data_IF_059046479761
#
_entry.id   IF_059046479761
#
_cell.length_a   1.000
_cell.length_b   1.000
_cell.length_c   1.000
_cell.angle_alpha   90.00
_cell.angle_beta   90.00
_cell.angle_gamma   90.00
#
_symmetry.space_group_name_H-M   'P 1'
#
loop_
_entity.id
_entity.type
_entity.pdbx_description
1 polymer ?
#
# COMPACT_ATOMS: atom_id res chain seq x y z
N UNK A 1 22.50 10.10 28.40
CA UNK A 1 21.72 9.50 27.69
C UNK A 1 21.87 8.20 26.94
N UNK A 2 21.56 6.69 27.76
CA UNK A 2 21.87 5.78 26.30
C UNK A 2 21.39 5.09 25.23
N UNK A 3 22.22 5.04 24.43
CA UNK A 3 21.73 5.20 23.32
C UNK A 3 21.24 3.86 22.74
N UNK A 4 19.72 3.85 22.51
CA UNK A 4 19.04 2.52 22.35
C UNK A 4 19.68 1.57 21.24
N UNK A 5 19.82 2.26 20.10
CA UNK A 5 21.07 1.72 18.79
C UNK A 5 22.33 2.26 18.82
N UNK A 6 22.83 1.61 18.44
CA UNK A 6 24.25 1.80 17.93
C UNK A 6 24.19 2.41 16.67
N UNK A 7 25.23 3.33 16.41
CA UNK A 7 25.45 3.71 14.56
C UNK A 7 24.83 2.79 13.49
N UNK A 8 25.83 1.97 13.97
CA UNK A 8 25.42 0.80 12.67
C UNK A 8 24.18 0.41 12.43
N UNK A 9 23.82 0.26 13.52
CA UNK A 9 21.75 0.39 13.35
C UNK A 9 21.18 1.25 12.67
N UNK A 10 21.93 2.34 13.29
CA UNK A 10 21.21 3.31 12.52
C UNK A 10 21.33 4.25 11.05
N UNK A 11 22.88 3.87 10.48
CA UNK A 11 22.93 4.07 9.54
C UNK A 11 23.12 2.95 8.25
N UNK A 12 22.80 1.80 9.10
CA UNK A 12 23.00 0.44 7.85
C UNK A 12 21.82 0.55 6.99
N UNK A 13 22.17 0.08 5.76
CA UNK A 13 20.98 0.39 4.43
C UNK A 13 20.46 -0.65 4.68
N UNK A 14 18.87 -0.62 4.60
CA UNK A 14 17.85 -1.66 5.46
C UNK A 14 17.84 -2.13 3.50
N UNK A 15 17.78 -3.68 3.19
CA UNK A 15 17.41 -4.25 2.01
C UNK A 15 16.24 -3.73 1.90
N UNK A 16 15.91 -3.31 0.72
CA UNK A 16 14.42 -3.38 0.10
C UNK A 16 14.00 -4.60 0.02
N UNK A 17 12.63 -4.42 1.01
CA UNK A 17 12.27 -5.95 1.00
C UNK A 17 10.42 -6.27 0.35
N UNK A 18 10.10 -6.96 -0.36
CA UNK A 18 9.61 -7.55 -1.39
C UNK A 18 8.78 -8.47 -0.38
N UNK A 19 6.94 -8.28 -0.81
CA UNK A 19 6.06 -8.76 -0.33
C UNK A 19 5.58 -9.99 -1.32
N UNK A 20 5.77 -11.27 -1.00
CA UNK A 20 4.60 -12.05 -2.11
C UNK A 20 3.12 -11.60 -2.28
N UNK A 21 2.52 -12.12 -3.48
CA UNK A 21 1.13 -11.60 -3.50
C UNK A 21 0.51 -12.89 -2.10
N UNK A 22 1.12 -13.46 -1.79
CA UNK A 22 0.00 -14.86 -0.67
C UNK A 22 0.03 -13.66 0.75
N UNK A 23 1.56 -12.52 0.63
CA UNK A 23 0.96 -11.95 2.17
C UNK A 23 -0.60 -11.15 2.47
N UNK A 24 -0.94 -12.20 3.50
CA UNK A 24 -2.61 -11.96 3.21
C UNK A 24 -2.91 -10.74 4.43
N UNK A 25 -2.37 -9.98 5.15
CA UNK A 25 -2.46 -8.61 6.06
C UNK A 25 -1.07 -7.92 5.61
N UNK A 26 -0.85 -7.04 4.57
CA UNK A 26 -0.04 -6.37 4.88
C UNK A 26 -0.60 -4.90 4.54
N UNK A 27 -0.22 -3.82 5.60
CA UNK A 27 -0.37 -2.39 5.06
C UNK A 27 0.43 -1.69 5.03
N UNK A 28 0.97 -0.70 4.67
CA UNK A 28 1.77 0.16 4.01
C UNK A 28 1.10 1.69 4.62
N UNK A 29 1.36 2.56 5.45
CA UNK A 29 0.97 4.11 5.64
C UNK A 29 1.58 4.77 4.65
N UNK A 30 1.12 5.55 3.84
CA UNK A 30 1.41 6.25 2.95
C UNK A 30 0.53 7.59 3.80
N UNK A 31 1.66 8.97 3.91
CA UNK A 31 1.66 9.70 4.61
C UNK A 31 2.62 10.70 5.05
N UNK A 32 2.67 11.88 5.53
CA UNK A 32 3.63 12.38 6.57
C UNK A 32 3.57 12.59 8.22
N UNK A 33 3.70 13.10 8.55
CA UNK A 33 3.56 13.47 9.73
C UNK A 33 2.79 14.05 9.66
N UNK A 34 1.25 13.92 11.18
CA UNK A 34 0.51 15.25 11.02
C UNK A 34 -0.79 15.10 9.94
N UNK A 35 -0.46 14.73 8.32
CA UNK A 35 -0.71 14.74 7.18
C UNK A 35 -2.43 13.91 7.06
N UNK A 36 -2.21 13.01 7.90
CA UNK A 36 -3.19 11.75 7.89
C UNK A 36 -2.57 10.77 6.92
N UNK A 37 -3.54 9.97 6.95
CA UNK A 37 -2.59 8.75 6.81
C UNK A 37 -4.10 7.69 5.53
N UNK A 38 -3.40 7.54 4.49
CA UNK A 38 -4.16 6.15 3.81
C UNK A 38 -3.24 5.18 3.74
N UNK A 39 -3.60 3.64 4.14
CA UNK A 39 -3.39 2.41 3.40
C UNK A 39 -3.05 2.22 2.08
N UNK A 40 -2.01 1.64 1.63
CA UNK A 40 -1.58 0.47 0.40
C UNK A 40 -1.57 -0.91 1.29
N UNK A 41 -2.57 -1.64 0.66
CA UNK A 41 -2.67 -2.98 1.31
C UNK A 41 -2.43 -3.84 0.91
N UNK A 42 -1.73 -5.02 0.37
CA UNK A 42 -1.13 -6.11 0.00
C UNK A 42 -1.34 -6.23 -1.86
N UNK A 43 -2.82 -6.11 -1.77
CA UNK A 43 -2.75 -6.47 -2.92
C UNK A 43 -2.98 -5.13 -3.70
N UNK A 44 -2.72 -4.00 -3.61
CA UNK A 44 -2.14 -2.91 -4.20
C UNK A 44 -3.39 -1.74 -4.13
N UNK A 45 -4.45 -2.12 -2.99
CA UNK A 45 -5.77 -1.55 -3.02
C UNK A 45 -5.32 -0.01 -1.87
N UNK A 46 -5.96 0.83 -1.61
CA UNK A 46 -6.19 2.10 -0.97
C UNK A 46 -7.52 1.83 -0.25
N UNK A 47 -6.84 1.93 1.37
CA UNK A 47 -8.08 1.22 2.67
C UNK A 47 -7.52 2.38 3.46
N UNK A 48 -8.18 1.94 4.19
CA UNK A 48 -7.87 2.93 5.65
C UNK A 48 -7.68 4.32 5.29
N UNK A 49 -8.43 4.77 4.89
CA UNK A 49 -8.05 6.60 4.72
C UNK A 49 -9.07 7.46 6.13
N UNK A 50 -7.53 7.83 6.57
CA UNK A 50 -7.44 8.57 8.07
C UNK A 50 -7.15 9.81 7.67
N UNK A 51 -8.22 10.68 6.85
CA UNK A 51 -7.84 11.85 6.48
C UNK A 51 -8.91 13.02 7.12
N UNK A 52 -8.67 14.54 7.18
CA UNK A 52 -9.48 14.84 7.71
C UNK A 52 -9.99 15.03 8.95
N UNK A 53 -9.12 14.32 9.53
CA UNK A 53 -9.21 14.11 11.36
C UNK A 53 -10.47 13.25 11.43
N UNK A 54 -10.48 12.51 10.79
CA UNK A 54 -11.86 11.32 10.94
C UNK A 54 -11.34 10.00 10.68
N UNK A 55 -11.49 9.00 12.16
CA UNK A 55 -10.78 7.57 11.64
C UNK A 55 -11.67 6.99 10.77
N UNK A 56 -10.92 6.23 9.75
CA UNK A 56 -11.48 5.29 8.58
C UNK A 56 -11.10 4.29 8.65
N UNK A 57 -10.95 3.19 9.61
CA UNK A 57 -10.08 2.02 9.63
C UNK A 57 -10.84 1.17 8.60
N UNK A 58 -9.99 0.23 7.43
CA UNK A 58 -10.89 -0.53 6.79
C UNK A 58 -11.75 -0.11 5.81
N UNK A 59 -12.01 1.20 5.95
CA UNK A 59 -13.09 1.70 4.54
C UNK A 59 -12.45 1.61 3.32
N UNK A 60 -13.01 2.02 2.45
CA UNK A 60 -12.62 1.57 1.38
C UNK A 60 -13.56 2.65 0.83
N UNK A 61 -12.39 3.55 -0.15
CA UNK A 61 -13.52 4.94 -1.65
C UNK A 61 -13.82 4.00 -2.74
N UNK A 62 -14.83 3.61 -3.27
CA UNK A 62 -15.21 3.19 -4.48
C UNK A 62 -14.40 4.23 -5.73
N UNK A 63 -13.89 3.71 -7.13
CA UNK A 63 -13.04 4.15 -7.68
C UNK A 63 -11.50 4.87 -7.24
N UNK A 64 -10.86 4.49 -6.40
CA UNK A 64 -9.54 4.73 -5.72
C UNK A 64 -8.87 3.71 -6.24
N UNK A 65 -7.63 3.94 -6.78
CA UNK A 65 -6.99 2.99 -7.27
C UNK A 65 -5.89 3.19 -7.88
N UNK A 66 -4.62 2.36 -8.48
CA UNK A 66 -3.20 3.21 -9.16
C UNK A 66 -4.00 2.04 -9.83
N UNK A 67 -3.47 2.72 -11.24
CA UNK A 67 -2.72 2.75 -12.91
C UNK A 67 -1.92 2.73 -13.37
N UNK A 68 -1.42 1.97 -14.48
CA UNK A 68 -0.37 2.02 -15.31
C UNK A 68 -0.95 2.23 -16.67
N UNK A 69 -0.65 3.18 -17.85
CA UNK A 69 -0.92 3.19 -18.92
C UNK A 69 0.20 3.39 -19.70
N UNK A 70 0.67 2.95 -20.82
CA UNK A 70 1.89 2.89 -21.74
C UNK A 70 1.67 2.71 -23.32
N UNK A 71 2.71 3.05 -24.01
CA UNK A 71 2.42 2.80 -25.40
C UNK A 71 3.70 3.01 -26.16
N UNK A 72 4.10 1.85 -26.20
CA UNK A 72 5.72 1.91 -27.18
C UNK A 72 5.54 2.46 -28.47
N UNK A 73 6.49 3.24 -29.10
CA UNK A 73 6.15 3.54 -30.87
C UNK A 73 5.53 2.58 -31.34
N UNK A 74 4.91 2.71 -32.01
CA UNK A 74 4.33 2.16 -33.17
C UNK A 74 3.68 0.62 -32.84
N UNK A 75 3.61 0.40 -31.34
CA UNK A 75 2.55 -0.46 -30.51
C UNK A 75 1.53 0.04 -30.19
N UNK A 76 0.98 -1.32 -29.50
CA UNK A 76 -0.95 -1.14 -29.07
C UNK A 76 -0.31 -0.78 -27.17
N UNK A 77 -1.50 -0.04 -27.17
CA UNK A 77 -1.74 0.82 -25.89
C UNK A 77 -1.82 -0.61 -24.69
N UNK A 78 -1.32 -0.67 -23.66
CA UNK A 78 -1.16 -1.31 -22.12
C UNK A 78 -1.47 -0.65 -21.39
N UNK A 79 -3.26 -0.93 -20.97
CA UNK A 79 -3.42 0.21 -19.63
C UNK A 79 -4.01 -1.48 -18.84
N UNK A 80 -3.58 -0.87 -17.33
CA UNK A 80 -3.70 -1.69 -16.11
C UNK A 80 -3.72 -1.00 -14.79
N UNK A 81 -4.95 -1.91 -13.95
CA UNK A 81 -5.11 -1.33 -12.78
C UNK A 81 -4.23 -2.18 -12.19
N UNK A 82 -2.95 -1.71 -11.11
CA UNK A 82 -2.41 -1.98 -10.33
C UNK A 82 -2.87 -2.66 -8.49
N UNK A 83 -3.97 -3.60 -9.03
CA UNK A 83 -4.28 -4.21 -7.65
C UNK A 83 -4.86 -5.48 -8.17
N UNK A 84 -4.05 -6.74 -7.51
CA UNK A 84 -4.56 -8.07 -7.23
C UNK A 84 -5.71 -8.32 -7.17
N UNK A 85 -6.03 -9.51 -7.09
CA UNK A 85 -7.41 -10.45 -7.08
C UNK A 85 -7.73 -10.22 -5.18
N UNK A 86 -8.60 -10.68 -4.52
CA UNK A 86 -8.64 -11.38 -3.35
C UNK A 86 -8.09 -12.72 -3.75
N UNK A 87 -7.56 -12.95 -2.28
CA UNK A 87 -6.71 -14.58 -2.44
C UNK A 87 -7.74 -15.21 -1.40
N UNK A 88 -7.99 -16.53 -1.27
CA UNK A 88 -9.43 -17.23 -0.73
C UNK A 88 -8.60 -17.48 1.01
N UNK A 89 -9.34 -17.01 2.28
CA UNK A 89 -10.47 -16.91 2.26
C UNK A 89 -11.37 -15.91 2.47
N UNK A 90 -10.73 -14.58 1.90
CA UNK A 90 -11.12 -13.38 1.98
C UNK A 90 -12.12 -13.27 1.18
N UNK A 91 -13.20 -12.09 1.09
CA UNK A 91 -14.06 -11.97 0.26
C UNK A 91 -14.40 -10.49 0.12
N UNK A 92 -15.00 -9.69 -0.65
CA UNK A 92 -15.07 -8.48 -0.83
C UNK A 92 -15.98 -7.84 0.86
N UNK A 93 -16.97 -8.32 1.29
CA UNK A 93 -17.75 -8.12 2.35
C UNK A 93 -16.25 -7.83 3.41
N UNK A 94 -15.36 -7.91 3.35
CA UNK A 94 -14.45 -8.75 4.50
C UNK A 94 -13.26 -7.40 4.64
N UNK A 95 -13.41 -6.74 3.71
CA UNK A 95 -13.05 -5.41 3.72
C UNK A 95 -10.97 -5.17 3.46
N UNK A 96 -10.32 -6.29 3.23
CA UNK A 96 -9.23 -6.36 3.18
C UNK A 96 -8.77 -7.12 1.60
#
# INVERSE_FOLDING_TARGET
MKKIYSDDELFCNNEQKAYSGDAGCVDFLLGGIGTGNVSLGARGNLTTWQIFNQPGQLNRMPYTFFSIWMKQDGGEVVSRVLESKLNPPFNRSQGF
#
